data_IF_794880032536
#
_entry.id   IF_794880032536
#
_cell.length_a   1.000
_cell.length_b   1.000
_cell.length_c   1.000
_cell.angle_alpha   90.00
_cell.angle_beta   90.00
_cell.angle_gamma   90.00
#
_symmetry.space_group_name_H-M   'P 1'
#
loop_
_entity.id
_entity.type
_entity.pdbx_description
1 polymer ?
#
# COMPACT_ATOMS: atom_id res chain seq x y z
N UNK A 1 64.58 7.60 0.81
CA UNK A 1 64.06 6.58 0.88
C UNK A 1 62.86 7.15 0.58
N UNK A 2 62.23 7.23 0.05
CA UNK A 2 60.56 7.57 -0.15
C UNK A 2 59.78 6.79 -0.07
N UNK A 3 58.92 6.10 0.98
CA UNK A 3 57.78 5.50 1.28
C UNK A 3 56.31 5.85 0.66
N UNK A 4 56.09 5.38 -0.43
CA UNK A 4 54.75 5.08 -1.08
C UNK A 4 53.40 5.00 0.08
N UNK A 5 52.49 5.61 0.16
CA UNK A 5 51.27 4.85 0.89
C UNK A 5 50.30 4.33 -0.25
N UNK A 6 50.70 2.94 0.41
CA UNK A 6 49.65 1.75 -0.09
C UNK A 6 48.56 1.91 0.48
N UNK A 7 47.55 2.69 -0.11
CA UNK A 7 45.82 3.37 0.24
C UNK A 7 44.94 3.79 -0.36
N UNK A 8 45.39 2.64 -1.53
CA UNK A 8 44.07 2.91 -2.72
C UNK A 8 43.72 1.78 -4.06
N UNK A 9 43.39 0.49 -2.87
CA UNK A 9 43.00 -0.55 -3.16
C UNK A 9 41.74 -1.46 -2.49
N UNK A 10 41.58 -1.25 -1.86
CA UNK A 10 40.07 -1.26 -1.05
C UNK A 10 38.75 -1.15 -0.89
N UNK A 11 38.55 -0.27 -1.50
CA UNK A 11 37.26 0.33 -1.91
C UNK A 11 36.30 -0.08 -2.91
N UNK A 12 37.00 -0.40 -3.85
CA UNK A 12 36.36 -0.78 -5.76
C UNK A 12 35.41 -1.54 -5.34
N UNK A 13 35.59 -2.86 -4.20
CA UNK A 13 35.30 -4.08 -4.94
C UNK A 13 33.88 -4.71 -3.57
N UNK A 14 33.39 -3.97 -2.85
CA UNK A 14 32.05 -4.15 -1.76
C UNK A 14 31.01 -3.29 -2.70
N UNK A 15 31.22 -2.32 -2.96
CA UNK A 15 29.97 -1.26 -3.46
C UNK A 15 29.57 -2.23 -5.05
N UNK A 16 30.53 -2.73 -5.78
CA UNK A 16 29.60 -3.29 -6.97
C UNK A 16 29.16 -4.36 -6.82
N UNK A 17 29.51 -5.24 -5.65
CA UNK A 17 28.63 -6.59 -5.24
C UNK A 17 26.93 -5.93 -4.87
N UNK A 18 26.77 -4.93 -3.95
CA UNK A 18 25.56 -4.52 -3.46
C UNK A 18 24.84 -3.85 -4.79
N UNK A 19 25.27 -3.46 -5.59
CA UNK A 19 24.57 -2.33 -7.23
C UNK A 19 23.74 -3.45 -7.70
N UNK A 20 25.29 -4.48 -7.54
CA UNK A 20 24.11 -5.45 -8.61
C UNK A 20 23.30 -6.66 -8.04
N UNK A 21 23.27 -6.97 -6.72
CA UNK A 21 21.91 -7.49 -6.45
C UNK A 21 21.03 -6.38 -6.14
N UNK A 22 21.00 -5.11 -5.80
CA UNK A 22 19.80 -4.62 -5.65
C UNK A 22 19.35 -4.12 -6.81
N UNK A 23 19.97 -4.19 -8.17
CA UNK A 23 19.52 -4.04 -9.58
C UNK A 23 18.77 -4.90 -10.05
N UNK A 24 19.20 -5.99 -9.61
CA UNK A 24 18.98 -7.80 -9.96
C UNK A 24 17.84 -8.06 -9.18
N UNK A 25 17.44 -7.55 -8.00
CA UNK A 25 16.12 -7.72 -7.30
C UNK A 25 15.30 -6.96 -7.66
N UNK A 26 15.49 -5.72 -8.24
CA UNK A 26 14.79 -4.52 -8.79
C UNK A 26 14.53 -5.10 -10.21
N UNK A 27 14.70 -5.93 -11.69
CA UNK A 27 14.68 -6.16 -12.32
C UNK A 27 13.72 -8.01 -12.09
N UNK A 28 13.86 -8.55 -11.22
CA UNK A 28 12.82 -9.41 -10.84
C UNK A 28 11.85 -9.19 -10.31
N UNK A 29 11.39 -7.76 -9.47
CA UNK A 29 10.63 -7.36 -9.01
C UNK A 29 9.65 -6.74 -10.17
N UNK A 30 10.32 -6.38 -11.07
CA UNK A 30 9.57 -5.46 -12.32
C UNK A 30 9.04 -6.69 -13.21
N UNK A 31 9.48 -7.75 -13.48
CA UNK A 31 9.27 -8.54 -14.55
C UNK A 31 8.36 -9.50 -13.78
N UNK A 32 8.25 -9.95 -12.31
CA UNK A 32 7.01 -10.21 -11.51
C UNK A 32 5.80 -9.25 -11.29
N UNK A 33 6.08 -8.11 -11.33
CA UNK A 33 4.87 -6.95 -11.61
C UNK A 33 4.42 -7.28 -13.29
N UNK A 34 5.10 -7.01 -13.95
CA UNK A 34 4.70 -7.41 -15.33
C UNK A 34 4.03 -8.66 -15.50
N UNK A 35 4.20 -9.40 -15.67
CA UNK A 35 3.88 -10.88 -15.44
C UNK A 35 2.40 -10.84 -14.46
N UNK A 36 2.18 -10.24 -13.30
CA UNK A 36 1.10 -10.42 -12.65
C UNK A 36 0.14 -9.41 -13.49
N UNK A 37 0.26 -8.43 -14.07
CA UNK A 37 -0.05 -6.95 -14.56
C UNK A 37 -1.24 -8.10 -15.96
N UNK A 38 -0.18 -8.75 -16.52
CA UNK A 38 -0.77 -9.72 -17.95
C UNK A 38 -1.22 -10.34 -17.57
N UNK A 39 -1.18 -11.46 -16.57
CA UNK A 39 -2.67 -11.86 -16.00
C UNK A 39 -3.73 -11.82 -15.45
N UNK A 40 -3.54 -10.47 -14.89
CA UNK A 40 -4.93 -9.67 -14.80
C UNK A 40 -5.41 -9.12 -16.03
N UNK A 41 -4.94 -8.55 -16.77
CA UNK A 41 -5.52 -8.28 -18.01
C UNK A 41 -5.83 -9.37 -18.91
N UNK A 42 -5.50 -10.33 -18.90
CA UNK A 42 -6.11 -11.61 -19.16
C UNK A 42 -6.90 -12.22 -19.14
N UNK A 43 -6.85 -12.32 -17.37
CA UNK A 43 -8.70 -12.30 -16.82
C UNK A 43 -9.66 -11.58 -17.02
N UNK A 44 -9.44 -10.88 -16.82
CA UNK A 44 -10.32 -9.24 -17.00
C UNK A 44 -10.60 -9.45 -18.27
N UNK A 45 -9.97 -9.65 -19.58
CA UNK A 45 -10.82 -9.89 -20.79
C UNK A 45 -11.29 -11.02 -21.02
N UNK A 46 -11.45 -12.12 -20.43
CA UNK A 46 -11.97 -13.30 -20.49
C UNK A 46 -13.62 -13.37 -19.53
N UNK A 47 -13.39 -11.93 -19.24
CA UNK A 47 -14.88 -11.88 -18.25
C UNK A 47 -15.70 -10.61 -19.41
N UNK A 48 -16.94 -11.02 -18.89
CA UNK A 48 -17.98 -10.69 -19.47
C UNK A 48 -17.85 -9.58 -19.02
N UNK A 49 -18.99 -7.89 -20.26
CA UNK A 49 -18.52 -6.54 -19.69
C UNK A 49 -19.16 -6.43 -17.79
N UNK A 50 -20.17 -6.94 -17.94
CA UNK A 50 -21.06 -7.58 -16.37
C UNK A 50 -20.41 -8.14 -15.67
N UNK A 51 -19.67 -8.51 -15.89
CA UNK A 51 -19.05 -9.34 -14.64
C UNK A 51 -17.71 -8.28 -14.61
N UNK A 52 -17.17 -7.88 -15.72
CA UNK A 52 -15.57 -7.28 -14.94
C UNK A 52 -15.97 -5.90 -14.25
N UNK A 53 -17.57 -4.82 -14.38
CA UNK A 53 -18.18 -4.36 -13.72
C UNK A 53 -18.31 -4.61 -12.38
N UNK A 54 -18.81 -5.34 -11.96
CA UNK A 54 -19.07 -6.20 -10.45
C UNK A 54 -17.77 -6.23 -10.01
N UNK A 55 -16.67 -6.86 -10.83
CA UNK A 55 -15.17 -6.96 -9.69
C UNK A 55 -14.52 -5.84 -9.55
N UNK A 56 -15.03 -4.54 -10.39
CA UNK A 56 -14.50 -3.34 -10.56
C UNK A 56 -14.92 -2.61 -9.16
N UNK A 57 -16.21 -2.74 -8.62
CA UNK A 57 -17.21 -2.13 -8.26
C UNK A 57 -16.57 -2.90 -6.85
N UNK A 58 -16.46 -4.54 -6.66
CA UNK A 58 -16.07 -5.05 -5.32
C UNK A 58 -14.62 -4.52 -4.87
N UNK A 59 -13.77 -4.60 -5.98
CA UNK A 59 -12.31 -3.81 -5.80
C UNK A 59 -12.89 -2.40 -5.38
N UNK A 60 -13.32 -1.56 -5.54
CA UNK A 60 -13.74 -0.22 -5.16
C UNK A 60 -13.61 -0.10 -3.74
N UNK A 61 -15.13 -1.22 -3.58
CA UNK A 61 -15.77 -1.11 -2.04
C UNK A 61 -14.55 -1.67 -1.01
N UNK A 62 -13.99 -2.58 -1.62
CA UNK A 62 -12.84 -3.03 -0.62
C UNK A 62 -11.42 -1.99 -0.17
N UNK A 63 -10.90 -0.97 -1.33
CA UNK A 63 -10.25 -0.29 -1.13
C UNK A 63 -10.80 1.08 -0.28
N UNK A 64 -12.21 1.26 -0.06
CA UNK A 64 -12.79 2.32 0.53
C UNK A 64 -13.00 1.57 1.87
N UNK A 65 -13.54 0.63 2.27
CA UNK A 65 -13.24 -0.64 3.21
C UNK A 65 -12.14 0.33 4.11
N UNK A 66 -10.62 -0.39 3.56
CA UNK A 66 -9.04 -0.27 3.65
C UNK A 66 -8.65 1.27 4.03
N UNK A 67 -9.61 2.08 3.39
CA UNK A 67 -9.18 3.84 3.38
C UNK A 67 -10.07 4.09 4.45
N UNK A 68 -10.89 3.60 5.02
CA UNK A 68 -11.70 3.75 6.26
C UNK A 68 -10.84 3.44 7.45
N UNK A 69 -10.27 1.78 7.67
CA UNK A 69 -9.45 1.43 8.53
C UNK A 69 -8.02 2.26 8.85
N UNK A 70 -7.78 2.72 7.80
CA UNK A 70 -6.30 3.55 7.60
C UNK A 70 -6.74 4.88 8.41
N UNK A 71 -7.99 5.15 8.30
CA UNK A 71 -8.46 6.70 8.54
C UNK A 71 -8.61 6.16 10.16
N UNK A 72 -9.21 5.18 10.05
CA UNK A 72 -9.39 5.05 11.73
C UNK A 72 -8.12 5.04 12.77
N UNK A 73 -7.49 3.91 12.09
CA UNK A 73 -6.64 3.89 12.88
C UNK A 73 -5.44 4.82 12.79
N UNK A 74 -5.52 6.11 12.04
CA UNK A 74 -4.68 7.44 12.04
C UNK A 74 -5.27 8.09 13.24
N UNK A 75 -6.76 7.95 13.35
CA UNK A 75 -6.78 8.43 14.14
C UNK A 75 -6.92 8.73 16.07
N UNK A 76 -7.22 7.09 16.22
CA UNK A 76 -6.32 5.80 17.35
C UNK A 76 -4.95 6.04 17.72
N UNK A 77 -4.26 6.08 16.59
CA UNK A 77 -2.85 6.87 16.93
C UNK A 77 -2.88 7.81 17.13
N UNK A 78 -3.12 8.75 16.57
CA UNK A 78 -2.94 10.72 17.19
C UNK A 78 -3.49 10.38 18.65
N UNK A 79 -4.48 9.98 19.21
CA UNK A 79 -5.08 10.31 20.27
C UNK A 79 -3.91 9.02 21.13
N UNK A 80 -3.77 8.18 21.11
CA UNK A 80 -2.34 7.58 21.64
C UNK A 80 -1.18 8.55 22.00
N UNK A 81 -0.66 8.72 20.31
CA UNK A 81 0.22 10.07 20.73
C UNK A 81 0.07 11.00 21.98
N UNK A 82 -1.20 12.01 21.97
CA UNK A 82 -1.28 12.73 22.57
C UNK A 82 -0.93 12.10 24.36
N UNK A 83 -1.21 11.21 24.78
CA UNK A 83 -0.59 10.86 26.17
C UNK A 83 0.49 10.29 26.05
N UNK A 84 2.04 10.35 25.19
CA UNK A 84 3.19 10.13 25.11
C UNK A 84 3.58 11.35 25.65
N UNK A 85 4.18 11.44 26.99
CA UNK A 85 5.02 12.73 27.03
C UNK A 85 6.03 13.22 26.00
N UNK A 86 5.46 14.51 25.66
CA UNK A 86 6.79 15.48 24.84
C UNK A 86 8.05 15.42 25.75
N UNK A 87 9.44 14.91 25.17
CA UNK A 87 10.58 14.98 25.29
C UNK A 87 10.96 16.76 24.55
N UNK A 88 11.50 17.40 26.21
CA UNK A 88 12.10 18.31 25.31
C UNK A 88 13.81 18.55 24.89
N UNK A 89 13.89 17.47 24.69
CA UNK A 89 15.59 17.44 23.92
C UNK A 89 15.20 17.52 22.82
N UNK A 90 14.42 17.17 22.12
CA UNK A 90 14.73 17.60 20.30
C UNK A 90 13.38 18.55 20.23
N UNK A 91 13.81 19.72 20.88
CA UNK A 91 12.92 20.66 20.43
C UNK A 91 11.45 20.63 19.73
N UNK A 92 10.35 21.84 19.99
CA UNK A 92 9.67 21.40 19.37
C UNK A 92 9.62 22.56 18.53
N UNK A 93 9.37 21.62 16.87
CA UNK A 93 9.44 22.72 15.66
C UNK A 93 8.21 22.49 15.30
N UNK A 94 7.85 23.22 14.20
CA UNK A 94 6.63 23.18 13.77
C UNK A 94 6.70 21.84 12.65
N UNK A 95 7.89 22.17 11.81
CA UNK A 95 8.52 21.14 11.05
C UNK A 95 8.47 20.00 11.38
N UNK A 96 8.74 19.61 12.40
CA UNK A 96 9.00 18.24 13.00
C UNK A 96 7.56 17.79 13.16
N UNK A 97 6.75 18.42 13.96
CA UNK A 97 5.32 17.96 13.86
C UNK A 97 5.10 18.01 12.77
N UNK A 98 4.95 18.38 11.61
CA UNK A 98 4.27 18.33 10.38
C UNK A 98 4.78 16.73 9.97
N UNK A 99 6.50 16.74 9.88
CA UNK A 99 7.02 15.28 9.63
C UNK A 99 6.36 14.59 10.35
N UNK A 100 6.10 14.52 11.45
CA UNK A 100 5.40 13.07 12.33
C UNK A 100 4.22 12.76 11.83
N UNK A 101 3.21 13.85 11.88
CA UNK A 101 2.00 13.73 11.16
C UNK A 101 2.21 13.11 9.55
N UNK A 102 3.01 13.52 9.26
CA UNK A 102 2.80 12.88 7.73
C UNK A 102 3.47 11.10 7.44
N UNK A 103 4.48 11.23 8.40
CA UNK A 103 4.77 9.59 8.68
C UNK A 103 4.19 8.94 9.33
N UNK A 104 3.31 9.26 10.31
CA UNK A 104 1.97 8.62 11.20
C UNK A 104 0.95 8.35 9.99
N UNK A 105 0.81 8.94 9.14
CA UNK A 105 -0.23 9.10 8.29
C UNK A 105 -0.38 7.85 7.11
N UNK A 106 1.13 7.64 6.56
CA UNK A 106 2.15 6.69 5.82
C UNK A 106 1.95 5.44 6.91
N UNK A 107 2.82 5.39 7.73
CA UNK A 107 2.57 4.49 8.36
C UNK A 107 1.21 3.69 8.77
N UNK A 108 0.02 4.53 8.81
CA UNK A 108 -1.23 3.94 9.59
C UNK A 108 -1.96 3.36 8.10
N UNK A 109 -1.42 4.10 7.32
CA UNK A 109 -1.89 3.26 6.12
C UNK A 109 -1.33 1.78 5.96
N UNK A 110 -0.04 1.92 5.67
CA UNK A 110 0.73 0.67 5.34
C UNK A 110 0.38 -0.60 6.36
N UNK A 111 -0.11 -0.18 7.74
CA UNK A 111 -0.88 -0.66 8.29
C UNK A 111 -1.99 -1.50 7.91
N UNK A 112 -2.83 -0.87 7.61
CA UNK A 112 -4.05 -0.97 7.13
C UNK A 112 -4.22 -1.69 5.84
N UNK A 113 -3.05 -1.93 5.06
CA UNK A 113 -2.94 -2.47 3.16
C UNK A 113 -2.39 -3.58 4.04
N UNK A 114 -1.58 -3.91 5.06
CA UNK A 114 -0.86 -4.85 5.34
C UNK A 114 -1.73 -6.03 6.23
N UNK A 115 -3.41 -5.87 6.18
CA UNK A 115 -4.61 -6.23 7.17
C UNK A 115 -5.08 -5.63 8.02
N UNK A 116 -3.95 -4.58 8.74
CA UNK A 116 -4.80 -3.75 9.59
C UNK A 116 -4.91 -4.67 11.02
N UNK A 117 -6.39 -4.12 11.85
CA UNK A 117 -7.35 -4.65 12.92
C UNK A 117 -8.26 -5.27 12.21
N UNK A 118 -8.69 -5.71 11.19
CA UNK A 118 -9.89 -6.33 10.41
C UNK A 118 -11.32 -5.36 10.20
N UNK A 119 -11.10 -3.78 10.39
CA UNK A 119 -12.34 -3.48 10.38
C UNK A 119 -12.50 -3.32 8.82
N UNK A 120 -11.74 -3.75 8.36
CA UNK A 120 -12.25 -3.26 6.66
C UNK A 120 -12.60 -4.54 6.20
N UNK A 121 -12.13 -5.89 6.52
CA UNK A 121 -13.05 -7.60 6.33
C UNK A 121 -14.12 -7.56 6.85
N UNK A 122 -14.44 -6.90 7.93
CA UNK A 122 -15.97 -7.00 8.61
C UNK A 122 -16.70 -6.05 7.86
N UNK A 123 -16.43 -4.31 7.60
CA UNK A 123 -17.11 -4.01 6.76
C UNK A 123 -17.38 -4.16 5.43
N UNK A 124 -16.46 -5.18 4.58
CA UNK A 124 -16.35 -5.29 3.71
C UNK A 124 -16.96 -6.88 3.39
N UNK A 125 -17.35 -7.39 4.18
CA UNK A 125 -18.41 -8.82 4.61
C UNK A 125 -20.02 -8.33 4.75
N UNK A 126 -19.93 -6.58 5.32
CA UNK A 126 -21.49 -6.72 5.58
C UNK A 126 -21.44 -6.00 4.43
N UNK A 127 -21.02 -5.20 3.41
CA UNK A 127 -21.39 -4.21 2.49
C UNK A 127 -21.53 -4.66 0.92
N UNK A 128 -20.74 -6.11 1.04
CA UNK A 128 -20.55 -7.17 -0.10
C UNK A 128 -21.70 -7.34 -0.66
N UNK A 129 -22.77 -8.11 0.14
CA UNK A 129 -24.08 -8.46 -0.28
C UNK A 129 -24.94 -7.54 -0.87
N UNK A 130 -25.01 -6.60 -0.43
CA UNK A 130 -26.04 -5.17 -0.83
C UNK A 130 -25.05 -4.94 -2.30
N UNK A 131 -24.22 -4.99 -2.54
CA UNK A 131 -23.58 -4.18 -3.90
C UNK A 131 -23.78 -5.54 -4.75
N UNK A 132 -23.90 -5.92 -4.50
CA UNK A 132 -24.19 -7.69 -5.39
C UNK A 132 -25.48 -7.54 -5.66
N UNK A 133 -26.09 -7.31 -5.00
CA UNK A 133 -27.85 -7.29 -5.43
C UNK A 133 -28.51 -5.86 -5.96
N UNK A 134 -27.51 -5.33 -5.65
CA UNK A 134 -27.81 -3.87 -6.54
C UNK A 134 -27.18 -4.43 -7.94
N UNK A 135 -26.24 -4.53 -8.45
CA UNK A 135 -25.96 -5.31 -9.21
C UNK A 135 -26.95 -6.23 -9.85
N UNK A 136 -27.26 -7.35 -9.52
CA UNK A 136 -28.18 -8.17 -10.27
C UNK A 136 -29.60 -7.40 -10.13
N UNK A 137 -29.72 -6.50 -9.54
CA UNK A 137 -31.11 -5.59 -9.95
C UNK A 137 -31.20 -4.84 -11.08
N UNK A 138 -29.79 -4.16 -11.32
CA UNK A 138 -29.60 -2.96 -12.39
C UNK A 138 -29.83 -4.27 -13.71
N UNK A 139 -29.09 -5.15 -13.47
CA UNK A 139 -28.67 -6.43 -14.40
C UNK A 139 -30.15 -6.57 -15.33
N UNK A 140 -30.95 -7.06 -14.35
CA UNK A 140 -32.55 -7.43 -14.54
C UNK A 140 -33.21 -6.67 -15.31
N UNK A 141 -32.76 -4.76 -14.66
CA UNK A 141 -33.58 -4.01 -15.39
C UNK A 141 -33.01 -3.42 -17.00
N UNK A 142 -31.43 -3.83 -17.04
CA UNK A 142 -31.26 -3.67 -18.53
C UNK A 142 -31.81 -4.27 -19.42
N UNK A 143 -31.98 -5.84 -19.13
CA UNK A 143 -32.62 -6.70 -20.00
C UNK A 143 -34.11 -6.88 -20.22
N UNK A 144 -34.67 -5.67 -19.34
CA UNK A 144 -36.04 -5.85 -19.87
C UNK A 144 -36.54 -4.74 -21.04
N UNK A 145 -35.35 -4.28 -21.81
CA UNK A 145 -35.99 -3.15 -22.77
C UNK A 145 -35.35 -3.78 -24.43
#
# INVERSE_FOLDING_TARGET
MQIDPISSLATGGIQSNSTYYAANAAAEHASFSETLRAMQRKAESALSPDEAEALQKQKELREACQGFEAMFLNMMFREMRKTVPKDELFGESNAMDIYRDMHDTELMKQVADSGGIGIADMMYKQLSPQIERQLEAARKAGQTQ
#
